data_IF_017681043136
#
_entry.id   IF_017681043136
#
_cell.length_a   1.000
_cell.length_b   1.000
_cell.length_c   1.000
_cell.angle_alpha   90.00
_cell.angle_beta   90.00
_cell.angle_gamma   90.00
#
_symmetry.space_group_name_H-M   'P 1'
#
loop_
_entity.id
_entity.type
_entity.pdbx_description
1 polymer ?
#
# COMPACT_ATOMS: atom_id res chain seq x y z
N UNK A 1 -3.46 -19.62 -4.83
CA UNK A 1 -3.29 -20.06 -3.52
C UNK A 1 -4.05 -20.10 -2.15
N UNK A 2 -4.13 -19.20 -1.55
CA UNK A 2 -4.49 -19.43 -0.43
C UNK A 2 -6.02 -19.19 -0.10
N UNK A 3 -6.95 -18.69 -1.44
CA UNK A 3 -8.15 -18.77 -1.41
C UNK A 3 -9.05 -20.31 -1.55
N UNK A 4 -8.39 -20.38 -2.34
CA UNK A 4 -9.32 -21.93 -3.54
C UNK A 4 -8.18 -22.94 -3.39
N UNK A 5 -6.66 -23.19 -3.03
CA UNK A 5 -6.26 -24.60 -3.13
C UNK A 5 -6.33 -25.58 -2.19
N UNK A 6 -6.85 -25.38 -1.07
CA UNK A 6 -7.77 -26.49 -0.14
C UNK A 6 -9.49 -26.50 -0.06
N UNK A 7 -9.90 -27.44 0.04
CA UNK A 7 -11.41 -27.46 -0.14
C UNK A 7 -12.13 -26.34 0.95
N UNK A 8 -11.60 -26.63 2.24
CA UNK A 8 -12.39 -25.68 3.27
C UNK A 8 -12.01 -24.28 3.17
N UNK A 9 -11.10 -23.77 2.58
CA UNK A 9 -10.90 -22.35 2.03
C UNK A 9 -11.57 -22.03 1.06
N UNK A 10 -11.61 -22.62 -0.09
CA UNK A 10 -12.80 -22.77 -1.19
C UNK A 10 -14.12 -22.89 -0.39
N UNK A 11 -14.60 -23.64 0.05
CA UNK A 11 -15.89 -23.44 0.87
C UNK A 11 -16.03 -22.31 1.55
N UNK A 12 -15.03 -21.71 2.66
CA UNK A 12 -15.54 -20.63 3.16
C UNK A 12 -15.52 -19.13 2.06
N UNK A 13 -14.22 -19.15 1.14
CA UNK A 13 -14.48 -17.93 0.15
C UNK A 13 -15.95 -18.38 -1.07
N UNK A 14 -16.56 -19.19 -1.13
CA UNK A 14 -17.81 -19.41 -1.71
C UNK A 14 -18.72 -18.64 -0.64
N UNK A 15 -19.11 -19.59 0.30
CA UNK A 15 -19.96 -18.97 1.41
C UNK A 15 -20.10 -17.45 1.46
N UNK A 16 -18.85 -16.86 1.46
CA UNK A 16 -18.47 -15.75 1.54
C UNK A 16 -18.90 -15.05 0.49
N UNK A 17 -18.41 -15.05 -0.75
CA UNK A 17 -19.01 -14.53 -1.98
C UNK A 17 -20.62 -14.78 -2.20
N UNK A 18 -21.04 -15.89 -1.90
CA UNK A 18 -22.55 -16.17 -2.16
C UNK A 18 -23.40 -15.07 -0.94
N UNK A 19 -23.41 -14.97 -0.08
CA UNK A 19 -23.66 -14.38 1.72
C UNK A 19 -23.65 -12.96 1.19
N UNK A 20 -22.53 -12.48 0.80
CA UNK A 20 -21.87 -10.93 0.28
C UNK A 20 -22.89 -10.45 -0.03
N UNK A 21 -22.92 -11.28 -1.73
CA UNK A 21 -23.90 -11.12 -2.87
C UNK A 21 -25.37 -10.84 -2.57
N UNK A 22 -26.26 -12.18 -1.84
CA UNK A 22 -27.36 -11.89 -1.32
C UNK A 22 -27.99 -10.95 -0.40
N UNK A 23 -27.10 -10.41 0.77
CA UNK A 23 -26.77 -9.54 1.48
C UNK A 23 -26.69 -7.73 0.80
N UNK A 24 -25.81 -8.12 -0.37
CA UNK A 24 -25.91 -6.77 -1.29
C UNK A 24 -27.29 -6.21 -2.03
N UNK A 25 -28.05 -8.09 -2.54
CA UNK A 25 -29.04 -7.57 -2.86
C UNK A 25 -30.38 -7.59 -2.22
N UNK A 26 -30.55 -7.62 -0.93
CA UNK A 26 -31.42 -7.26 0.05
C UNK A 26 -32.64 -5.79 -0.89
N UNK A 27 -31.99 -5.07 -1.47
CA UNK A 27 -32.62 -3.64 -1.94
C UNK A 27 -33.48 -4.36 -3.29
N UNK A 28 -33.35 -5.06 -3.51
CA UNK A 28 -34.20 -5.98 -4.83
C UNK A 28 -35.90 -6.20 -4.18
N UNK A 29 -35.76 -6.73 -3.15
CA UNK A 29 -37.00 -7.19 -1.99
C UNK A 29 -37.20 -6.22 -1.18
N UNK A 30 -36.75 -5.34 -0.32
CA UNK A 30 -36.67 -4.13 0.24
C UNK A 30 -36.47 -2.56 -0.04
N UNK A 31 -36.99 -2.11 0.40
CA UNK A 31 -37.17 -0.30 0.37
C UNK A 31 -35.87 -0.38 0.84
N UNK A 32 -34.73 0.55 -0.02
CA UNK A 32 -33.14 1.39 0.45
C UNK A 32 -33.33 1.77 1.38
N UNK A 33 -32.51 2.34 2.64
CA UNK A 33 -32.28 3.59 3.11
C UNK A 33 -31.98 4.55 2.09
N UNK A 34 -32.14 5.94 2.29
CA UNK A 34 -31.73 6.93 1.29
C UNK A 34 -30.37 7.49 1.24
N UNK A 35 -29.50 7.60 0.50
CA UNK A 35 -28.16 7.95 0.53
C UNK A 35 -27.82 9.20 1.69
N UNK A 36 -26.96 9.06 2.88
CA UNK A 36 -26.83 10.28 3.46
C UNK A 36 -26.00 11.13 2.44
N UNK A 37 -26.32 12.28 1.76
CA UNK A 37 -26.37 13.33 0.66
C UNK A 37 -25.23 14.34 1.72
N UNK A 38 -25.25 13.86 3.17
CA UNK A 38 -24.19 14.63 3.84
C UNK A 38 -22.66 13.78 3.85
N UNK A 39 -23.01 12.50 3.91
CA UNK A 39 -21.65 11.72 3.83
C UNK A 39 -20.93 11.31 2.64
N UNK A 40 -21.89 11.86 1.87
CA UNK A 40 -21.18 11.82 0.15
C UNK A 40 -20.46 13.27 0.16
N UNK A 41 -20.99 14.14 0.29
CA UNK A 41 -20.73 15.13 0.21
C UNK A 41 -19.37 15.61 0.81
N UNK A 42 -19.32 15.00 2.30
CA UNK A 42 -17.88 15.16 2.63
C UNK A 42 -16.82 13.84 2.10
N UNK A 43 -17.19 13.09 1.42
CA UNK A 43 -16.58 12.21 0.83
C UNK A 43 -16.08 12.72 -0.22
N UNK A 44 -16.93 13.33 -1.16
CA UNK A 44 -16.49 14.10 -2.68
C UNK A 44 -15.54 15.13 -2.13
N UNK A 45 -15.25 15.81 -0.67
CA UNK A 45 -14.55 16.73 -0.30
C UNK A 45 -13.07 16.11 0.23
N UNK A 46 -12.86 14.93 0.62
CA UNK A 46 -11.83 13.97 1.32
C UNK A 46 -10.99 13.36 -0.02
N UNK A 47 -11.90 13.22 -0.78
CA UNK A 47 -11.20 12.56 -2.30
C UNK A 47 -10.65 13.76 -3.19
N UNK A 48 -11.37 14.88 -3.34
CA UNK A 48 -10.53 16.09 -3.44
C UNK A 48 -9.22 15.92 -3.31
N UNK A 49 -9.39 16.37 -1.73
CA UNK A 49 -8.28 16.74 -0.87
C UNK A 49 -6.90 15.77 -0.81
N UNK A 50 -7.43 14.33 -0.75
CA UNK A 50 -6.06 12.90 -0.66
C UNK A 50 -5.75 13.21 -2.36
N UNK A 51 -6.98 13.37 -3.15
CA UNK A 51 -6.05 13.61 -4.86
C UNK A 51 -4.95 14.44 -4.98
N UNK A 52 -5.28 15.59 -4.33
CA UNK A 52 -4.14 16.43 -4.60
C UNK A 52 -3.00 16.25 -4.13
N UNK A 53 -2.92 15.73 -2.61
CA UNK A 53 -2.09 15.37 -1.82
C UNK A 53 -1.32 14.39 -2.77
N UNK A 54 -1.79 13.39 -3.08
CA UNK A 54 -0.87 12.15 -4.01
C UNK A 54 -0.49 12.81 -5.55
N UNK A 55 -1.17 13.41 -5.87
CA UNK A 55 -0.62 14.43 -7.03
C UNK A 55 0.64 15.20 -6.81
N UNK A 56 0.28 16.11 -5.55
CA UNK A 56 1.73 16.90 -5.27
C UNK A 56 2.85 16.26 -4.56
N UNK A 57 2.71 15.05 -4.16
CA UNK A 57 3.81 13.91 -4.20
C UNK A 57 4.17 13.21 -5.71
N UNK A 58 2.98 12.31 -6.01
CA UNK A 58 3.52 12.01 -7.96
C UNK A 58 3.72 13.39 -9.04
N UNK A 59 3.55 14.32 -9.12
CA UNK A 59 3.47 14.87 -10.23
C UNK A 59 4.40 16.12 -9.40
N UNK A 60 4.54 16.79 -8.55
CA UNK A 60 5.37 17.65 -7.96
C UNK A 60 6.29 17.77 -7.65
N UNK A 61 6.95 16.35 -6.83
CA UNK A 61 7.85 16.06 -5.79
C UNK A 61 9.09 15.40 -7.15
N UNK A 62 10.10 16.47 -7.27
CA UNK A 62 11.51 16.43 -7.85
C UNK A 62 12.00 15.08 -6.68
N UNK A 63 12.53 13.93 -8.49
CA UNK A 63 13.39 13.03 -7.78
C UNK A 63 12.01 11.43 -7.71
N UNK A 64 10.97 11.78 -7.25
CA UNK A 64 10.20 10.87 -7.16
C UNK A 64 10.27 9.56 -7.90
N UNK A 65 10.19 9.54 -8.83
CA UNK A 65 10.33 9.03 -9.71
C UNK A 65 11.70 7.82 -9.95
N UNK A 66 12.75 8.61 -9.49
CA UNK A 66 14.13 8.05 -9.93
C UNK A 66 14.12 7.41 -8.42
N UNK A 67 13.82 7.87 -6.92
CA UNK A 67 13.77 7.25 -5.90
C UNK A 67 12.61 6.32 -5.89
N UNK A 68 11.53 5.95 -6.67
CA UNK A 68 11.16 4.68 -7.05
C UNK A 68 12.02 3.77 -7.46
N UNK A 69 12.37 3.85 -8.57
CA UNK A 69 13.23 3.08 -9.64
C UNK A 69 14.26 2.52 -8.56
N UNK A 70 15.04 2.98 -7.79
CA UNK A 70 16.32 3.51 -7.21
C UNK A 70 15.95 2.48 -6.08
N UNK A 71 15.25 3.16 -4.96
CA UNK A 71 14.84 2.14 -3.70
C UNK A 71 13.57 1.25 -4.17
N UNK A 72 13.25 0.80 -4.85
CA UNK A 72 12.71 0.04 -4.85
C UNK A 72 13.24 -1.46 -6.05
N UNK A 73 12.67 -2.73 -5.58
CA UNK A 73 13.01 -3.60 -6.83
C UNK A 73 12.06 -3.49 -7.98
N UNK A 74 11.48 -2.23 -8.39
CA UNK A 74 10.55 -2.85 -9.47
C UNK A 74 11.04 -3.13 -10.65
N UNK A 75 12.19 -2.38 -11.15
CA UNK A 75 12.82 -2.59 -12.03
C UNK A 75 13.07 -4.35 -12.46
N UNK A 76 13.87 -5.40 -11.29
CA UNK A 76 13.57 -6.22 -11.57
C UNK A 76 12.69 -7.20 -11.12
N UNK A 77 11.63 -6.79 -11.02
CA UNK A 77 9.85 -7.27 -10.87
C UNK A 77 10.12 -7.57 -12.49
N UNK A 78 10.28 -6.71 -13.13
CA UNK A 78 10.36 -7.05 -15.19
C UNK A 78 10.56 -7.96 -15.47
N UNK A 79 11.74 -8.61 -14.51
CA UNK A 79 12.51 -9.62 -15.26
C UNK A 79 11.96 -11.18 -14.65
N UNK A 80 10.76 -10.94 -13.26
CA UNK A 80 10.47 -12.00 -12.84
C UNK A 80 9.18 -12.54 -13.68
N UNK A 81 9.25 -13.76 -14.65
CA UNK A 81 7.91 -14.79 -15.35
C UNK A 81 6.72 -14.20 -14.68
N UNK A 82 6.21 -13.61 -13.89
CA UNK A 82 5.29 -13.82 -13.06
C UNK A 82 4.06 -13.46 -13.77
N UNK A 83 4.16 -12.47 -14.76
CA UNK A 83 3.08 -11.78 -15.75
C UNK A 83 3.28 -12.26 -17.14
N UNK A 84 2.15 -12.43 -17.78
CA UNK A 84 2.45 -12.46 -19.30
C UNK A 84 2.40 -11.02 -19.92
N UNK A 85 2.20 -10.02 -19.29
CA UNK A 85 1.87 -8.48 -19.78
C UNK A 85 3.99 -8.10 -19.24
N UNK A 86 4.23 -6.84 -20.00
CA UNK A 86 5.71 -6.49 -19.83
C UNK A 86 5.11 -5.59 -18.36
N UNK A 87 6.31 -5.19 -17.71
CA UNK A 87 6.13 -3.94 -16.81
C UNK A 87 5.38 -2.77 -17.04
N UNK A 88 6.39 -2.29 -17.96
CA UNK A 88 6.18 -0.85 -18.83
C UNK A 88 5.46 -1.07 -20.16
N UNK A 89 4.33 -0.14 -20.52
CA UNK A 89 4.27 -0.28 -21.67
C UNK A 89 5.44 0.87 -22.72
N UNK A 90 6.60 1.27 -22.25
CA UNK A 90 7.75 1.46 -23.07
C UNK A 90 8.77 1.52 -22.18
N UNK A 91 9.48 0.41 -22.48
CA UNK A 91 10.78 0.06 -21.63
C UNK A 91 11.69 1.06 -21.11
N UNK A 92 11.61 1.92 -22.27
CA UNK A 92 13.00 2.96 -22.18
C UNK A 92 11.95 4.61 -21.50
N UNK A 93 10.77 4.39 -21.28
CA UNK A 93 10.52 5.62 -20.55
C UNK A 93 10.08 5.28 -19.28
N UNK A 94 10.71 5.59 -18.54
CA UNK A 94 11.08 5.93 -16.77
C UNK A 94 9.35 6.51 -16.50
N UNK A 95 8.31 7.42 -16.75
CA UNK A 95 7.42 7.91 -16.46
C UNK A 95 6.37 7.53 -15.93
N UNK A 96 5.65 8.56 -15.02
CA UNK A 96 4.48 7.60 -14.25
C UNK A 96 3.43 7.38 -15.43
N UNK A 97 3.32 7.36 -16.83
CA UNK A 97 2.27 7.24 -17.82
C UNK A 97 3.14 5.70 -18.37
N UNK A 98 3.95 5.76 -18.31
CA UNK A 98 4.80 3.82 -18.93
C UNK A 98 4.41 3.06 -17.87
N UNK A 99 4.53 3.45 -16.56
CA UNK A 99 4.03 1.79 -15.62
C UNK A 99 2.87 1.73 -15.58
N UNK A 100 2.73 0.49 -14.84
CA UNK A 100 1.48 -0.24 -15.03
C UNK A 100 0.84 -0.45 -13.76
N UNK A 101 -0.26 -0.76 -13.23
CA UNK A 101 -0.36 -0.49 -11.35
C UNK A 101 -0.02 -1.54 -10.51
N UNK A 102 -0.28 -2.48 -11.99
CA UNK A 102 0.96 -3.56 -10.39
C UNK A 102 1.92 -3.39 -10.40
N UNK A 103 3.00 -3.08 -11.14
CA UNK A 103 4.54 -3.15 -10.93
C UNK A 103 4.54 -2.02 -9.96
N UNK A 104 3.69 -0.73 -10.19
CA UNK A 104 3.22 0.36 -8.86
C UNK A 104 2.97 -0.17 -7.39
N UNK A 105 2.23 -0.86 -7.33
CA UNK A 105 1.79 -1.31 -6.12
C UNK A 105 2.45 -2.41 -5.51
N UNK A 106 3.15 -3.35 -6.12
CA UNK A 106 4.43 -4.21 -6.20
C UNK A 106 6.07 -3.70 -5.43
N UNK A 107 6.01 -3.11 -6.60
CA UNK A 107 7.36 -1.82 -6.27
C UNK A 107 7.61 -1.45 -4.67
N UNK A 108 6.55 -0.37 -4.35
CA UNK A 108 5.83 -0.05 -2.90
C UNK A 108 6.01 -1.17 -1.65
N UNK A 109 5.23 -1.81 -2.00
CA UNK A 109 5.06 -3.32 -1.19
C UNK A 109 6.24 -3.64 -0.97
N UNK A 110 6.88 -4.16 -1.70
CA UNK A 110 8.48 -4.75 -1.52
C UNK A 110 9.14 -4.04 -0.57
N UNK A 111 9.35 -2.36 -1.07
CA UNK A 111 10.06 -2.05 -0.07
C UNK A 111 9.67 -0.99 1.13
N UNK A 112 8.49 -2.06 1.52
CA UNK A 112 7.77 -1.44 2.88
C UNK A 112 7.07 -0.44 2.75
N UNK A 113 6.78 0.21 1.76
CA UNK A 113 6.32 1.64 2.06
C UNK A 113 4.73 1.40 1.86
N UNK A 114 4.11 0.57 0.88
CA UNK A 114 2.66 0.54 0.61
C UNK A 114 1.88 1.51 -0.24
N UNK A 115 2.69 2.51 -0.06
CA UNK A 115 2.67 4.25 -0.50
C UNK A 115 1.11 4.18 -1.05
N UNK A 116 0.59 3.44 -2.13
CA UNK A 116 -0.64 3.81 -3.18
C UNK A 116 -1.87 3.34 -2.24
N UNK A 117 -1.43 2.55 -1.24
CA UNK A 117 -3.11 2.20 -0.06
C UNK A 117 -3.64 3.02 0.83
N UNK A 118 -2.58 4.02 1.18
CA UNK A 118 -3.02 5.03 2.16
C UNK A 118 -2.63 6.53 2.04
N UNK A 119 -1.35 6.84 0.97
CA UNK A 119 -1.29 8.09 0.56
C UNK A 119 -2.11 9.03 0.37
N UNK A 120 -2.52 10.16 1.00
CA UNK A 120 -3.09 11.25 0.91
C UNK A 120 -4.34 11.24 1.56
N UNK A 121 -4.81 9.95 2.53
CA UNK A 121 -5.86 9.59 3.24
C UNK A 121 -5.54 10.74 4.69
N UNK A 122 -4.26 10.61 5.49
CA UNK A 122 -3.99 11.56 6.67
C UNK A 122 -4.61 12.63 6.60
N UNK A 123 -3.69 13.34 5.44
CA UNK A 123 -4.16 14.97 5.15
C UNK A 123 -5.69 15.33 4.53
N UNK A 124 -6.27 13.95 3.70
CA UNK A 124 -7.46 14.89 3.62
C UNK A 124 -8.35 14.77 5.08
N UNK A 125 -8.45 13.81 5.94
CA UNK A 125 -8.91 13.63 7.06
C UNK A 125 -8.68 14.23 7.85
N UNK A 126 -7.46 15.20 8.22
CA UNK A 126 -6.94 15.94 8.88
C UNK A 126 -7.59 17.53 8.91
N UNK A 127 -7.29 17.71 7.31
CA UNK A 127 -7.95 19.19 6.73
C UNK A 127 -9.01 19.14 6.81
N UNK A 128 -10.27 18.31 6.39
CA UNK A 128 -11.38 18.39 6.83
C UNK A 128 -12.12 18.48 8.17
N UNK A 129 -10.93 17.49 9.52
CA UNK A 129 -11.19 17.42 10.83
C UNK A 129 -10.72 18.89 11.41
N UNK A 130 -10.13 19.76 10.79
CA UNK A 130 -9.34 21.14 11.15
C UNK A 130 -10.22 22.43 10.52
N UNK A 131 -11.22 21.73 9.87
CA UNK A 131 -11.81 22.72 9.09
C UNK A 131 -13.01 23.87 9.97
N UNK A 132 -13.50 22.61 11.09
CA UNK A 132 -14.79 23.38 11.87
C UNK A 132 -14.80 22.67 13.10
N UNK A 133 -14.94 23.05 14.50
CA UNK A 133 -15.03 21.59 15.14
C UNK A 133 -16.93 21.07 15.22
N UNK A 134 -16.13 19.72 15.52
CA UNK A 134 -17.12 18.78 15.57
C UNK A 134 -17.16 17.93 13.57
N UNK A 135 -16.01 18.30 12.96
CA UNK A 135 -15.67 17.66 11.90
C UNK A 135 -15.37 16.46 12.52
N UNK A 136 -14.43 16.14 13.24
CA UNK A 136 -13.77 14.59 13.61
C UNK A 136 -14.83 14.14 13.99
N UNK A 137 -16.14 14.50 14.84
CA UNK A 137 -17.18 13.64 15.11
C UNK A 137 -17.73 12.92 13.74
N UNK A 138 -18.01 14.03 13.26
CA UNK A 138 -18.98 13.80 11.74
C UNK A 138 -18.15 11.97 10.92
N UNK A 139 -16.41 12.41 10.97
CA UNK A 139 -16.00 11.47 10.43
C UNK A 139 -16.15 9.98 11.22
N UNK A 140 -15.96 10.06 13.05
CA UNK A 140 -16.34 9.10 13.49
C UNK A 140 -17.89 8.42 13.41
N UNK A 141 -18.83 9.32 13.27
CA UNK A 141 -20.08 9.11 13.05
C UNK A 141 -20.39 8.01 11.23
N UNK A 142 -19.78 8.66 10.52
CA UNK A 142 -19.48 8.48 9.06
C UNK A 142 -18.63 6.86 9.36
N UNK A 143 -17.46 6.31 10.20
CA UNK A 143 -16.60 5.42 10.55
C UNK A 143 -17.69 4.08 11.22
N UNK A 144 -18.46 4.66 11.90
CA UNK A 144 -19.71 3.45 12.75
C UNK A 144 -20.87 3.23 12.13
N UNK A 145 -21.64 4.89 11.68
CA UNK A 145 -22.41 4.17 10.83
C UNK A 145 -22.60 4.22 9.51
N UNK A 146 -21.46 3.98 7.88
CA UNK A 146 -21.56 4.06 7.11
C UNK A 146 -20.86 2.65 6.56
N UNK A 147 -20.94 1.33 6.29
CA UNK A 147 -20.37 0.42 5.52
C UNK A 147 -19.00 0.43 4.86
N UNK A 148 -19.06 1.61 4.00
CA UNK A 148 -18.13 2.53 2.85
C UNK A 148 -16.96 3.08 3.74
N UNK A 149 -17.37 3.34 4.28
CA UNK A 149 -15.96 4.52 4.89
C UNK A 149 -15.61 3.50 5.31
N UNK A 150 -16.36 2.90 6.47
CA UNK A 150 -15.58 2.10 7.36
C UNK A 150 -14.37 0.99 6.68
N UNK A 151 -15.30 0.29 5.84
CA UNK A 151 -14.50 -0.86 5.09
C UNK A 151 -13.38 -0.09 4.61
N UNK A 152 -13.24 0.95 3.46
CA UNK A 152 -12.28 2.21 3.57
C UNK A 152 -11.30 2.00 4.37
N UNK A 153 -11.73 2.57 5.56
CA UNK A 153 -10.54 2.87 6.51
C UNK A 153 -9.72 1.52 6.81
N UNK A 154 -10.74 0.44 7.09
CA UNK A 154 -10.25 -0.88 7.51
C UNK A 154 -9.41 -1.49 6.51
N UNK A 155 -9.41 -1.07 5.25
CA UNK A 155 -8.26 -1.72 3.87
C UNK A 155 -7.25 -0.98 4.64
N UNK A 156 -7.32 0.03 4.89
CA UNK A 156 -5.83 1.28 4.97
C UNK A 156 -5.36 1.00 5.87
N UNK A 157 -5.86 0.43 7.27
CA UNK A 157 -5.10 -0.12 8.23
C UNK A 157 -4.68 -1.68 8.09
N UNK A 158 -5.08 -2.26 7.37
CA UNK A 158 -4.71 -3.53 6.62
C UNK A 158 -3.11 -3.11 6.25
N UNK A 159 -2.85 -1.66 5.47
CA UNK A 159 -1.91 -1.44 4.21
C UNK A 159 -1.11 -0.84 5.36
N UNK A 160 -1.42 0.12 6.36
CA UNK A 160 -0.52 0.71 7.48
C UNK A 160 0.12 -0.68 8.29
N UNK A 161 -0.65 -1.15 8.28
CA UNK A 161 0.12 -2.28 9.64
C UNK A 161 0.97 -3.24 9.04
N UNK A 162 1.42 -3.08 7.41
CA UNK A 162 2.31 -4.09 6.37
C UNK A 162 3.47 -3.13 5.98
N UNK A 163 3.22 -1.95 6.33
CA UNK A 163 4.30 -0.71 5.91
C UNK A 163 5.03 -0.66 7.09
N UNK A 164 6.59 -0.63 6.91
CA UNK A 164 7.45 -0.55 7.87
C UNK A 164 8.49 0.68 7.49
N UNK A 165 8.19 1.90 7.88
CA UNK A 165 8.96 2.95 7.56
C UNK A 165 10.54 3.18 7.68
N UNK A 166 10.66 2.20 8.94
CA UNK A 166 12.04 1.85 9.24
C UNK A 166 13.27 0.96 8.32
N UNK A 167 12.48 0.05 7.70
CA UNK A 167 12.72 -0.20 6.38
C UNK A 167 12.52 0.20 5.38
N UNK A 168 11.66 0.65 4.92
CA UNK A 168 11.85 2.03 3.83
C UNK A 168 12.58 2.70 3.43
N UNK A 169 13.15 3.14 5.02
CA UNK A 169 14.34 4.00 4.68
C UNK A 169 15.72 3.31 4.89
N UNK A 170 16.00 1.79 5.39
CA UNK A 170 16.68 1.33 4.43
C UNK A 170 17.11 1.49 3.46
N UNK A 171 16.09 1.36 2.31
CA UNK A 171 15.75 0.89 0.67
C UNK A 171 16.49 2.23 0.42
N UNK A 172 16.13 3.81 0.95
CA UNK A 172 16.86 4.64 0.47
C UNK A 172 17.96 5.21 0.30
N UNK A 173 18.88 3.96 0.66
CA UNK A 173 20.52 3.99 0.36
C UNK A 173 21.16 3.67 -1.48
N UNK A 174 20.03 2.77 -1.38
CA UNK A 174 20.14 2.31 -2.73
C UNK A 174 19.90 3.57 -4.03
N UNK A 175 19.41 4.75 -3.75
CA UNK A 175 19.10 5.92 -4.54
C UNK A 175 20.48 6.22 -4.75
N UNK A 176 21.27 7.16 -5.99
CA UNK A 176 22.08 7.05 -6.46
C UNK A 176 22.37 8.81 -5.91
N UNK A 177 21.07 9.70 -5.33
CA UNK A 177 21.34 10.87 -5.38
C UNK A 177 20.53 11.05 -3.17
N UNK A 178 20.93 10.80 -2.64
CA UNK A 178 20.45 10.46 -1.54
C UNK A 178 19.93 11.66 -0.84
N UNK A 179 20.15 13.03 -1.32
CA UNK A 179 19.37 14.55 -0.83
C UNK A 179 18.01 14.17 -1.27
N UNK A 180 17.86 13.50 -2.76
CA UNK A 180 16.30 13.44 -3.42
C UNK A 180 16.14 12.87 -2.95
N UNK A 181 16.45 11.63 -2.49
CA UNK A 181 15.91 10.21 -1.66
C UNK A 181 14.99 10.33 -0.18
N UNK A 182 16.31 11.42 0.41
CA UNK A 182 16.08 11.50 1.86
C UNK A 182 14.39 12.84 2.34
N UNK A 183 14.53 13.41 1.13
CA UNK A 183 13.45 14.51 1.03
C UNK A 183 12.32 14.12 0.27
N UNK A 184 12.41 12.72 -0.35
CA UNK A 184 10.77 12.02 -0.79
C UNK A 184 10.44 11.13 0.32
N UNK A 185 12.12 10.57 0.93
CA UNK A 185 10.99 9.86 1.86
C UNK A 185 10.33 10.39 3.11
N UNK A 186 11.08 11.73 3.39
CA UNK A 186 10.41 12.40 4.58
C UNK A 186 9.06 12.86 4.42
N UNK A 187 8.04 13.10 2.75
CA UNK A 187 7.46 13.36 2.92
C UNK A 187 6.36 12.02 2.82
N UNK A 188 6.81 10.85 2.39
CA UNK A 188 6.63 9.67 2.70
C UNK A 188 5.90 9.63 4.03
N UNK A 189 7.01 9.32 5.14
CA UNK A 189 6.90 9.27 6.42
C UNK A 189 6.12 10.20 6.98
N UNK A 190 6.00 11.59 6.70
CA UNK A 190 5.21 12.38 7.18
C UNK A 190 3.37 12.33 7.55
N UNK A 191 3.74 11.67 5.85
CA UNK A 191 2.27 11.40 5.48
C UNK A 191 1.60 10.09 6.11
N UNK A 192 2.59 8.79 5.94
CA UNK A 192 1.99 7.44 6.75
C UNK A 192 1.93 7.99 8.44
N UNK A 193 2.83 9.36 9.13
CA UNK A 193 2.35 8.94 10.29
C UNK A 193 0.92 9.81 10.70
N UNK A 194 0.56 11.00 9.95
CA UNK A 194 -0.68 11.63 9.98
C UNK A 194 -2.02 11.14 9.60
N UNK A 195 -1.85 9.96 8.43
CA UNK A 195 -2.35 9.06 8.39
C UNK A 195 -2.98 7.99 9.35
N UNK A 196 -1.96 7.71 10.28
CA UNK A 196 -1.57 6.39 11.20
C UNK A 196 -2.49 7.37 12.25
N UNK A 197 -2.11 8.77 13.06
CA UNK A 197 -3.12 9.50 13.72
C UNK A 197 -4.66 9.65 13.27
N UNK A 198 -4.41 10.21 12.25
CA UNK A 198 -6.27 10.38 11.96
C UNK A 198 -6.92 9.34 11.44
N UNK A 199 -6.47 8.23 11.11
CA UNK A 199 -7.28 7.24 11.17
C UNK A 199 -8.00 6.34 12.48
N UNK A 200 -6.72 6.48 13.36
CA UNK A 200 -6.43 5.84 14.93
C UNK A 200 -7.79 6.77 15.71
N UNK A 201 -7.71 7.97 15.30
CA UNK A 201 -9.19 8.99 15.95
C UNK A 201 -10.02 8.52 15.32
N UNK A 202 -10.55 8.77 13.78
CA UNK A 202 -11.39 8.28 13.42
C UNK A 202 -12.58 7.33 13.77
N UNK A 203 -11.33 6.53 14.02
CA UNK A 203 -11.98 4.99 13.80
C UNK A 203 -12.05 4.40 15.85
N UNK A 204 -11.62 5.94 16.47
CA UNK A 204 -11.44 5.58 17.92
C UNK A 204 -10.63 3.89 18.52
N UNK A 205 -9.81 4.22 17.77
CA UNK A 205 -8.49 2.60 18.73
C UNK A 205 -7.24 3.41 19.03
N UNK A 206 -6.95 2.82 19.95
CA UNK A 206 -5.54 3.15 20.20
C UNK A 206 -4.60 2.31 19.53
N UNK A 207 -4.75 1.51 17.97
CA UNK A 207 -3.62 1.05 16.74
C UNK A 207 -4.41 0.50 15.95
N UNK A 208 -3.64 0.63 14.65
CA UNK A 208 -4.57 0.13 13.91
C UNK A 208 -4.57 -1.76 13.91
N UNK A 209 -5.30 -2.06 13.57
CA UNK A 209 -6.20 -3.35 13.48
C UNK A 209 -6.77 -4.16 14.50
N UNK A 210 -7.39 -2.71 15.90
CA UNK A 210 -7.72 -3.23 17.05
C UNK A 210 -9.20 -3.96 17.07
N UNK A 211 -9.27 -3.59 15.89
CA UNK A 211 -11.25 -4.16 15.86
C UNK A 211 -10.98 -5.74 14.95
N UNK A 212 -9.71 -5.96 14.54
CA UNK A 212 -9.30 -7.27 13.70
C UNK A 212 -7.89 -8.34 14.52
N UNK A 213 -8.29 -8.79 15.64
CA UNK A 213 -7.05 -9.17 16.14
C UNK A 213 -6.70 -10.37 16.16
N UNK A 214 -7.29 -10.89 15.12
CA UNK A 214 -6.82 -12.43 14.42
C UNK A 214 -5.92 -12.02 13.31
N UNK A 215 -6.34 -11.07 12.62
CA UNK A 215 -5.35 -10.43 11.65
C UNK A 215 -4.05 -9.80 12.07
N UNK A 216 -4.51 -8.80 12.86
CA UNK A 216 -3.37 -8.30 13.51
C UNK A 216 -2.00 -9.32 14.15
N UNK A 217 -2.71 -10.25 13.89
CA UNK A 217 -1.68 -11.64 14.51
C UNK A 217 -1.46 -12.24 13.49
N UNK A 218 -1.88 -12.63 12.70
CA UNK A 218 -1.28 -12.88 11.32
C UNK A 218 -0.32 -12.38 10.52
N UNK A 219 -0.78 -11.02 10.70
CA UNK A 219 0.45 -10.10 9.89
C UNK A 219 2.01 -10.14 11.48
N UNK A 220 1.65 -9.84 12.19
CA UNK A 220 2.86 -10.27 13.34
C UNK A 220 4.03 -11.23 13.18
N UNK A 221 3.20 -12.16 12.88
CA UNK A 221 3.97 -13.94 12.83
C UNK A 221 4.67 -13.54 11.62
N UNK A 222 4.86 -12.66 10.45
CA UNK A 222 5.22 -13.31 9.08
C UNK A 222 6.78 -11.77 9.56
N UNK A 223 6.72 -10.83 10.14
CA UNK A 223 7.43 -10.00 10.43
C UNK A 223 8.85 -10.55 10.96
N UNK A 224 8.86 -11.10 11.68
CA UNK A 224 10.23 -12.51 11.90
C UNK A 224 10.99 -13.37 10.62
N UNK A 225 10.14 -13.39 9.55
CA UNK A 225 10.39 -14.12 8.24
C UNK A 225 10.88 -12.83 7.63
N UNK A 226 10.20 -11.79 7.13
CA UNK A 226 10.04 -10.68 6.18
C UNK A 226 10.94 -9.79 6.49
N UNK A 227 11.51 -9.29 7.37
CA UNK A 227 12.40 -8.00 8.23
C UNK A 227 13.49 -8.61 7.59
N UNK A 228 14.14 -9.91 7.97
CA UNK A 228 15.06 -10.26 7.06
C UNK A 228 15.46 -10.58 6.00
N UNK A 229 14.28 -10.73 5.12
CA UNK A 229 14.11 -10.98 3.56
C UNK A 229 14.60 -9.82 3.09
N UNK A 230 13.80 -8.66 4.07
CA UNK A 230 13.94 -7.30 3.38
C UNK A 230 15.23 -6.41 3.25
N UNK A 231 16.04 -6.95 4.58
CA UNK A 231 17.73 -6.70 4.62
C UNK A 231 18.11 -7.10 3.29
N UNK A 232 17.67 -8.42 3.43
CA UNK A 232 18.68 -9.32 2.36
C UNK A 232 18.44 -8.47 0.92
N UNK A 233 17.09 -8.33 0.65
CA UNK A 233 17.03 -8.00 -0.79
C UNK A 233 17.66 -6.47 -0.73
N UNK A 234 17.97 -5.89 0.10
CA UNK A 234 18.80 -4.59 0.15
C UNK A 234 20.54 -5.07 -0.35
N UNK A 235 21.07 -5.92 0.16
CA UNK A 235 22.22 -6.43 -0.20
C UNK A 235 22.26 -6.77 -1.43
N UNK A 236 21.19 -7.55 -1.76
CA UNK A 236 21.23 -7.78 -3.11
C UNK A 236 21.12 -6.89 -4.38
N UNK A 237 20.34 -5.90 -4.17
CA UNK A 237 20.22 -5.22 -5.20
C UNK A 237 21.61 -4.59 -5.36
N UNK A 238 22.32 -4.04 -4.07
CA UNK A 238 23.55 -3.44 -3.93
C UNK A 238 24.52 -4.17 -4.55
N UNK A 239 24.17 -5.68 -5.06
CA UNK A 239 25.27 -6.81 -5.40
C UNK A 239 24.51 -6.08 -7.21
N UNK A 240 23.52 -6.87 -7.17
CA UNK A 240 23.58 -6.66 -8.94
C UNK A 240 23.65 -5.37 -9.39
N UNK A 241 23.27 -4.09 -9.07
CA UNK A 241 23.51 -2.81 -9.57
C UNK A 241 24.67 -2.05 -9.33
N UNK A 242 25.61 -2.75 -8.93
CA UNK A 242 26.93 -2.66 -8.97
C UNK A 242 27.69 -2.46 -9.80
N UNK A 243 27.85 -1.37 -10.34
CA UNK A 243 28.38 -1.39 -12.47
C UNK A 243 29.64 -1.28 -12.48
N UNK A 244 30.22 -1.47 -11.02
CA UNK A 244 32.02 -1.88 -10.67
C UNK A 244 32.11 -3.39 -10.98
N UNK A 245 31.21 -4.35 -10.25
CA UNK A 245 31.37 -5.81 -10.83
C UNK A 245 31.49 -6.10 -12.33
N UNK A 246 31.72 -6.98 -12.75
CA UNK A 246 31.58 -7.86 -13.80
C UNK A 246 30.17 -8.55 -14.25
N UNK A 247 29.94 -8.67 -15.38
CA UNK A 247 28.42 -9.68 -15.66
C UNK A 247 28.41 -10.63 -14.99
N UNK A 248 29.09 -11.37 -14.91
CA UNK A 248 28.89 -12.62 -14.43
C UNK A 248 29.05 -12.69 -12.70
N UNK A 249 29.58 -11.96 -11.96
CA UNK A 249 28.92 -11.38 -10.79
C UNK A 249 27.68 -10.75 -10.34
N UNK A 250 27.25 -10.31 -10.85
CA UNK A 250 25.84 -9.47 -11.29
C UNK A 250 24.76 -10.28 -11.13
N UNK A 251 24.98 -11.40 -12.30
CA UNK A 251 23.89 -12.72 -12.72
C UNK A 251 24.10 -13.66 -11.94
N UNK A 252 25.30 -13.88 -10.75
CA UNK A 252 25.15 -14.77 -9.83
C UNK A 252 24.03 -14.52 -8.49
N UNK A 253 23.72 -13.25 -8.75
CA UNK A 253 22.98 -12.25 -7.66
C UNK A 253 21.56 -12.26 -7.89
N UNK A 254 21.51 -12.35 -9.19
CA UNK A 254 20.17 -12.15 -9.80
C UNK A 254 18.80 -13.31 -9.13
N UNK A 255 19.58 -14.48 -9.55
CA UNK A 255 18.71 -15.51 -8.94
C UNK A 255 17.96 -15.35 -7.70
N UNK A 256 18.87 -15.27 -5.87
CA UNK A 256 18.88 -15.16 -5.04
C UNK A 256 17.61 -14.15 -4.74
N UNK A 257 17.89 -12.75 -5.41
CA UNK A 257 17.65 -11.67 -6.00
C UNK A 257 15.69 -11.75 -6.17
N UNK A 258 15.66 -12.32 -7.19
CA UNK A 258 14.68 -13.15 -7.88
C UNK A 258 13.14 -14.25 -6.73
N UNK A 259 13.85 -15.04 -5.87
CA UNK A 259 13.67 -15.30 -5.24
C UNK A 259 13.08 -14.69 -3.51
N UNK A 260 14.11 -13.58 -3.30
CA UNK A 260 13.47 -13.05 -2.31
C UNK A 260 12.56 -11.92 -2.72
N UNK A 261 12.17 -11.46 -3.95
CA UNK A 261 10.89 -10.64 -4.17
C UNK A 261 9.76 -11.65 -4.39
N UNK A 262 10.01 -12.62 -4.43
CA UNK A 262 8.83 -13.71 -4.71
C UNK A 262 8.50 -13.82 -3.25
N UNK A 263 9.62 -14.20 -2.30
CA UNK A 263 9.43 -14.49 -1.13
C UNK A 263 8.51 -13.49 0.20
N UNK A 264 9.48 -12.25 -0.33
CA UNK A 264 8.58 -10.76 0.25
C UNK A 264 6.97 -10.88 -0.32
N UNK A 265 6.95 -10.89 -1.61
CA UNK A 265 5.39 -11.16 -2.30
C UNK A 265 4.60 -12.10 -1.63
N UNK A 266 5.16 -13.24 -1.01
CA UNK A 266 4.09 -13.96 -0.76
C UNK A 266 3.77 -14.15 0.96
N UNK A 267 4.53 -13.28 1.51
CA UNK A 267 4.04 -12.97 2.90
C UNK A 267 3.59 -11.40 3.04
N UNK A 268 3.72 -10.40 2.18
CA UNK A 268 2.86 -9.49 2.27
C UNK A 268 1.68 -9.66 1.88
N UNK A 269 1.07 -10.57 0.91
CA UNK A 269 -0.13 -11.05 0.09
C UNK A 269 -0.66 -9.52 -0.38
N UNK A 270 -1.62 -9.56 -0.12
CA UNK A 270 -2.58 -8.49 -0.55
C UNK A 270 -2.60 -6.87 0.00
N UNK A 271 -1.58 -5.78 -0.68
CA UNK A 271 -0.84 -4.76 -0.55
C UNK A 271 -1.96 -3.26 -1.24
N UNK A 272 -2.43 -3.52 -2.25
CA UNK A 272 -3.45 -2.25 -2.61
C UNK A 272 -4.91 -3.50 -3.05
#
# INVERSE_FOLDING_TARGET
SYKYSKEETAVYELSMGITGLLKSSRSVVQAHSEDREEYATIMAQLARQGEQTYRDLIDDTEGLLDYFYEATPVAEIGLLNIGSRPSHRNKQDRSKNSIRAIPWVFGWAQSRHTLPAWYGIGSALMKFAGQQDGNLEKLRHMYHDWPYFRAMLSNTQMSLAKAEMDIAHEYTTLAENQALASTVYQRIREEHDRTLEMVTKVADISCVLEESPVLALSLSRRDPYLVPLNHIQIKLLERVRNKASGEEEQDRWLEPLLRSINAIASGMRNTG
#
